data_IF_755379952257
#
_entry.id   IF_755379952257
#
_cell.length_a   1.000
_cell.length_b   1.000
_cell.length_c   1.000
_cell.angle_alpha   90.00
_cell.angle_beta   90.00
_cell.angle_gamma   90.00
#
_symmetry.space_group_name_H-M   'P 1'
#
loop_
_entity.id
_entity.type
_entity.pdbx_description
1 polymer ?
#
# COMPACT_ATOMS: atom_id res chain seq x y z
N UNK A 1 -3.65 13.63 6.47
CA UNK A 1 -2.60 12.51 5.45
C UNK A 1 -3.48 11.72 5.10
N UNK A 2 -3.28 11.22 3.29
CA UNK A 2 -3.84 9.82 3.17
C UNK A 2 -2.70 9.13 3.28
N UNK A 3 -2.72 7.55 3.12
CA UNK A 3 -1.34 7.23 3.27
C UNK A 3 -1.08 7.22 1.97
N UNK A 4 -1.07 7.35 0.49
CA UNK A 4 -0.91 7.62 -0.66
C UNK A 4 0.22 8.90 -0.78
N UNK A 5 0.06 9.06 0.06
CA UNK A 5 1.01 10.80 0.22
C UNK A 5 2.44 10.20 0.99
N UNK A 6 2.70 9.33 1.62
CA UNK A 6 3.82 8.93 2.10
C UNK A 6 4.18 7.91 0.84
N UNK A 7 3.47 7.61 -0.42
CA UNK A 7 4.30 6.43 -1.59
C UNK A 7 4.75 7.43 -2.49
N UNK A 8 5.85 7.01 -3.05
CA UNK A 8 6.88 7.84 -4.28
C UNK A 8 5.87 7.43 -5.60
N UNK A 9 6.19 8.37 -6.83
CA UNK A 9 5.73 7.91 -8.13
C UNK A 9 6.35 6.99 -8.36
N UNK A 10 6.39 5.64 -8.37
CA UNK A 10 7.16 4.46 -8.67
C UNK A 10 6.79 3.39 -7.63
N UNK A 11 7.20 1.92 -7.94
CA UNK A 11 7.00 1.01 -6.97
C UNK A 11 7.96 1.03 -6.14
N UNK A 12 7.54 0.85 -4.82
CA UNK A 12 8.51 0.99 -3.81
C UNK A 12 9.59 0.10 -3.81
N UNK A 13 10.99 0.13 -3.28
CA UNK A 13 12.12 -0.77 -3.09
C UNK A 13 11.61 -1.10 -1.80
N UNK A 14 12.46 -2.20 -1.25
CA UNK A 14 11.91 -3.39 -0.50
C UNK A 14 12.66 -2.60 0.81
N UNK A 15 13.57 -1.95 0.78
CA UNK A 15 14.21 -0.66 1.97
C UNK A 15 13.07 0.00 1.95
N UNK A 16 12.25 0.65 1.57
CA UNK A 16 11.34 1.81 1.58
C UNK A 16 10.10 1.23 2.29
N UNK A 17 9.60 0.08 1.39
CA UNK A 17 8.64 -1.28 2.31
C UNK A 17 8.80 -1.25 3.47
N UNK A 18 9.92 -1.94 4.04
CA UNK A 18 10.47 -1.81 5.24
C UNK A 18 10.72 -0.61 6.16
N UNK A 19 11.02 0.49 5.54
CA UNK A 19 10.52 1.57 6.28
C UNK A 19 9.71 2.26 7.11
N UNK A 20 8.45 2.28 5.78
CA UNK A 20 7.14 1.97 5.45
C UNK A 20 6.12 0.98 7.28
N UNK A 21 6.72 -0.51 7.24
CA UNK A 21 6.68 -1.20 8.22
C UNK A 21 6.57 -0.63 9.27
N UNK A 22 7.85 0.15 9.78
CA UNK A 22 7.84 0.51 11.21
C UNK A 22 7.51 1.63 11.23
N UNK A 23 6.53 2.38 10.80
CA UNK A 23 6.01 3.56 10.97
C UNK A 23 4.68 3.72 11.89
N UNK A 24 4.99 3.98 13.20
CA UNK A 24 3.93 3.92 14.16
C UNK A 24 2.52 4.22 13.77
N UNK A 25 1.92 4.46 12.69
CA UNK A 25 0.63 5.16 12.20
C UNK A 25 0.07 3.59 11.66
N UNK A 26 0.69 2.45 11.23
CA UNK A 26 0.55 1.38 10.59
C UNK A 26 0.74 0.69 11.73
N UNK A 27 -0.76 -0.35 11.78
CA UNK A 27 -0.66 -1.42 12.26
C UNK A 27 -0.04 -2.77 11.88
N UNK A 28 -0.14 -2.68 10.29
CA UNK A 28 -0.09 -3.69 9.87
C UNK A 28 0.41 -3.25 8.37
N UNK A 29 1.29 -3.79 7.73
CA UNK A 29 1.84 -3.36 6.00
C UNK A 29 1.61 -5.02 5.22
N UNK A 30 1.78 -5.23 4.71
CA UNK A 30 2.19 -6.42 3.71
C UNK A 30 2.00 -6.43 2.27
N UNK A 31 2.54 -7.02 1.67
CA UNK A 31 2.90 -7.15 0.26
C UNK A 31 2.48 -8.21 -0.74
N UNK A 32 2.24 -8.13 -1.95
CA UNK A 32 2.38 -9.62 -2.57
C UNK A 32 3.34 -9.94 -3.22
N UNK A 33 4.12 -8.59 -3.26
CA UNK A 33 5.13 -8.69 -4.61
C UNK A 33 6.24 -9.44 -3.57
N UNK A 34 7.04 -10.98 -4.06
CA UNK A 34 7.93 -11.14 -3.57
C UNK A 34 9.52 -11.15 -4.00
N UNK A 35 9.33 -10.46 -5.42
CA UNK A 35 10.96 -9.76 -6.42
C UNK A 35 10.99 -8.60 -6.26
N UNK A 36 11.99 -8.10 -6.05
CA UNK A 36 12.62 -6.68 -6.29
C UNK A 36 11.99 -5.26 -6.29
N UNK A 37 10.70 -5.29 -6.47
CA UNK A 37 10.04 -4.02 -6.28
C UNK A 37 8.37 -4.58 -5.55
N UNK A 38 8.06 -3.23 -4.88
CA UNK A 38 6.65 -3.73 -4.16
C UNK A 38 5.67 -2.98 -4.71
N UNK A 39 4.39 -3.22 -5.74
CA UNK A 39 3.47 -2.50 -6.64
C UNK A 39 2.54 -2.68 -6.21
N UNK A 40 2.00 -3.75 -5.63
CA UNK A 40 0.64 -3.96 -4.31
C UNK A 40 1.28 -3.76 -2.72
N UNK A 41 0.28 -3.39 -2.09
CA UNK A 41 0.03 -2.97 -0.51
C UNK A 41 -0.81 -3.17 -0.03
N UNK A 42 -0.79 -3.70 1.25
CA UNK A 42 -2.78 -3.87 2.33
C UNK A 42 -1.75 -3.31 3.26
N UNK A 43 -2.65 -2.01 3.86
CA UNK A 43 -1.87 -1.70 4.98
C UNK A 43 -3.23 -1.57 5.79
N UNK A 44 -3.22 -1.77 7.00
CA UNK A 44 -3.90 -1.58 8.26
C UNK A 44 -3.89 -0.34 9.07
N UNK A 45 -4.61 0.55 9.61
CA UNK A 45 -4.69 1.47 10.09
C UNK A 45 -6.20 1.59 11.27
N UNK A 46 -6.04 1.17 12.41
CA UNK A 46 -7.19 0.81 13.03
C UNK A 46 -7.95 -0.50 12.55
N UNK A 47 -9.20 0.30 12.61
CA UNK A 47 -9.90 -0.90 12.00
C UNK A 47 -10.38 -0.36 10.51
N UNK A 48 -9.52 0.12 9.25
CA UNK A 48 -9.28 0.52 8.57
C UNK A 48 -8.43 -0.30 7.52
N UNK A 49 -8.93 -1.21 6.69
CA UNK A 49 -7.84 -2.03 5.33
C UNK A 49 -8.00 -1.61 4.32
N UNK A 50 -6.66 -1.19 3.79
CA UNK A 50 -6.95 -0.39 2.18
C UNK A 50 -5.67 -1.42 1.52
N UNK A 51 -6.56 -1.80 0.56
CA UNK A 51 -5.19 -2.08 -0.58
C UNK A 51 -4.84 -0.98 -1.98
N UNK A 52 -3.28 -0.75 -1.55
CA UNK A 52 -3.06 -0.28 -2.79
C UNK A 52 -2.25 -0.86 -3.70
N UNK A 53 -2.24 -0.40 -4.90
CA UNK A 53 -1.74 -1.19 -6.00
C UNK A 53 -0.92 0.53 -6.88
N UNK A 54 0.14 0.25 -7.17
CA UNK A 54 1.08 0.93 -8.16
C UNK A 54 0.54 0.49 -10.04
N UNK A 55 0.06 1.64 -10.57
CA UNK A 55 -0.12 1.64 -12.41
C UNK A 55 0.88 2.27 -13.04
N UNK A 56 1.72 2.15 -13.98
CA UNK A 56 2.06 3.11 -14.71
C UNK A 56 1.43 4.30 -15.41
N UNK A 57 1.59 5.03 -14.99
CA UNK A 57 0.97 6.66 -15.60
C UNK A 57 -0.95 6.62 -14.54
N UNK A 58 -0.87 6.37 -13.78
CA UNK A 58 -1.92 6.47 -12.73
C UNK A 58 -1.52 6.59 -11.40
N UNK A 59 -0.35 5.76 -10.88
CA UNK A 59 0.42 5.92 -9.72
C UNK A 59 -0.56 4.80 -9.03
N UNK A 60 0.00 4.99 -7.41
CA UNK A 60 -0.58 4.56 -6.06
C UNK A 60 -2.29 5.19 -5.89
N UNK A 61 -3.15 3.80 -6.30
CA UNK A 61 -4.71 4.09 -5.97
C UNK A 61 -4.90 2.65 -5.42
N UNK A 62 -6.01 3.25 -4.74
CA UNK A 62 -6.89 2.19 -3.89
C UNK A 62 -7.64 1.30 -4.64
N UNK A 63 -7.69 0.10 -4.97
CA UNK A 63 -9.20 -0.73 -5.50
C UNK A 63 -10.12 -0.47 -4.62
N UNK A 64 -11.18 0.14 -4.61
CA UNK A 64 -12.15 0.15 -3.62
C UNK A 64 -12.61 -1.49 -4.46
N UNK A 65 -12.51 -2.50 -3.23
CA UNK A 65 -12.83 -3.79 -3.72
C UNK A 65 -14.33 -3.60 -3.15
N UNK A 66 -15.51 -3.69 -4.37
CA UNK A 66 -16.45 -3.35 -4.38
C UNK A 66 -17.50 -4.47 -3.23
N UNK A 67 -17.43 -4.05 -1.80
CA UNK A 67 -17.97 -4.76 -1.02
C UNK A 67 -19.47 -4.85 -1.34
N UNK A 68 -20.00 -5.70 -2.60
CA UNK A 68 -21.11 -6.26 -3.33
C UNK A 68 -21.48 -6.78 -2.04
N UNK A 69 -21.75 -6.84 -0.91
CA UNK A 69 -22.50 -7.50 0.02
C UNK A 69 -23.71 -7.93 -0.85
N UNK A 70 -24.06 -8.98 -1.38
CA UNK A 70 -25.80 -9.14 -1.59
C UNK A 70 -26.22 -10.58 -0.70
#
# INVERSE_FOLDING_TARGET
MAFTDLLPDRPLTREEFEALERNENIDSLETDDSEGTVSALTVVIGDSEANYHFAPGMGWHTHAHGHHHH
#
